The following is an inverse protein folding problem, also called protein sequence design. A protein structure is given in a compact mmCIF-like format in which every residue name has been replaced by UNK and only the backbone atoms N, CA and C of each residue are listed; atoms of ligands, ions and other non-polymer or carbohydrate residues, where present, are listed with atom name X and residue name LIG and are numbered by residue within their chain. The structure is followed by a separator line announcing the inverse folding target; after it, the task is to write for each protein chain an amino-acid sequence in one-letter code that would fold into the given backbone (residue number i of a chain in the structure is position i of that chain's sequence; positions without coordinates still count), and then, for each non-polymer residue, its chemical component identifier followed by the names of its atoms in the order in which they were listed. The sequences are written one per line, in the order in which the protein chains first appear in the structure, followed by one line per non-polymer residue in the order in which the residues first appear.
data_IF_928232602762
#
_entry.id   IF_928232602762
#
_cell.length_a   1.000
_cell.length_b   1.000
_cell.length_c   1.000
_cell.angle_alpha   90.00
_cell.angle_beta   90.00
_cell.angle_gamma   90.00
#
_symmetry.space_group_name_H-M   'P 1'
#
loop_
_entity.id
_entity.type
_entity.pdbx_description
1 polymer ?
#
# COMPACT_ATOMS: atom_id res chain seq x y z
N UNK A 1 5.45 6.26 1.21
CA UNK A 1 5.82 7.99 1.43
C UNK A 1 6.08 8.00 2.86
N UNK A 2 5.81 7.72 3.76
CA UNK A 2 6.03 7.87 5.33
C UNK A 2 7.40 8.24 5.48
N UNK A 3 8.66 7.24 4.71
CA UNK A 3 9.96 6.12 4.74
C UNK A 3 10.05 5.89 5.93
N UNK A 4 10.60 6.64 6.92
CA UNK A 4 10.70 5.61 8.71
C UNK A 4 10.01 6.74 9.62
N UNK A 5 9.32 7.36 9.27
CA UNK A 5 8.61 8.23 10.05
C UNK A 5 7.45 7.24 10.69
N UNK A 6 6.83 7.09 11.88
CA UNK A 6 5.83 6.59 12.64
C UNK A 6 5.79 7.25 13.97
N UNK A 7 4.83 7.51 15.02
CA UNK A 7 4.28 8.25 15.54
C UNK A 7 4.93 7.36 17.09
N UNK A 8 4.57 7.46 17.83
CA UNK A 8 5.32 7.62 19.39
C UNK A 8 4.98 5.76 19.46
N UNK A 9 3.61 5.81 19.27
CA UNK A 9 3.16 4.51 19.19
C UNK A 9 3.40 3.45 18.54
N UNK A 10 4.23 3.67 17.36
CA UNK A 10 4.81 2.91 16.54
C UNK A 10 3.59 2.54 15.24
N UNK A 11 2.66 3.32 15.32
CA UNK A 11 1.83 3.00 14.09
C UNK A 11 1.66 4.50 13.41
N UNK A 12 1.69 4.28 11.74
CA UNK A 12 1.29 5.26 10.96
C UNK A 12 -0.03 5.86 10.45
N UNK A 13 -0.17 6.96 11.01
CA UNK A 13 -1.59 7.70 10.62
C UNK A 13 -1.50 8.61 9.45
N UNK A 14 -2.89 8.92 8.97
CA UNK A 14 -2.93 10.30 8.37
C UNK A 14 -2.06 11.46 8.93
N UNK A 15 -1.73 11.66 9.96
CA UNK A 15 -0.97 13.04 10.20
C UNK A 15 0.18 12.82 10.60
N UNK A 16 0.75 11.61 10.43
CA UNK A 16 2.22 11.32 10.39
C UNK A 16 2.57 11.82 9.00
N UNK A 17 4.00 12.52 10.09
CA UNK A 17 4.92 13.09 8.71
C UNK A 17 6.00 11.92 7.91
N UNK A 18 5.54 12.66 6.24
CA UNK A 18 5.59 12.07 5.18
C UNK A 18 6.98 12.16 4.66
N UNK A 19 7.77 11.74 4.91
CA UNK A 19 9.51 11.56 4.90
C UNK A 19 9.86 10.23 3.68
N UNK A 20 9.47 10.24 2.38
CA UNK A 20 9.74 9.35 1.25
C UNK A 20 11.34 9.11 1.21
N UNK A 21 11.94 7.84 1.38
CA UNK A 21 13.25 8.18 1.08
C UNK A 21 13.50 7.62 -0.22
N UNK A 22 12.73 7.49 -1.13
CA UNK A 22 12.96 6.78 -2.51
C UNK A 22 12.01 7.72 -3.68
N UNK A 23 12.58 7.73 -5.18
CA UNK A 23 12.07 8.31 -5.71
C UNK A 23 10.38 7.87 -6.50
N UNK A 24 9.85 6.40 -5.94
CA UNK A 24 8.89 6.48 -5.86
C UNK A 24 7.91 6.67 -5.35
N UNK A 25 8.55 6.80 -3.79
CA UNK A 25 7.79 7.47 -2.51
C UNK A 25 7.74 8.85 -2.68
N UNK A 26 9.04 9.42 -3.22
CA UNK A 26 8.59 10.72 -3.66
C UNK A 26 7.32 11.11 -4.68
N UNK A 27 7.41 10.49 -5.83
CA UNK A 27 6.32 10.30 -6.40
C UNK A 27 5.02 10.33 -6.39
N UNK A 28 4.56 9.18 -4.80
CA UNK A 28 3.26 8.62 -4.45
C UNK A 28 3.31 10.37 -3.37
N UNK A 29 4.44 11.00 -3.01
CA UNK A 29 3.92 11.93 -2.27
C UNK A 29 3.05 13.74 -2.81
N UNK A 30 4.11 13.58 -3.76
CA UNK A 30 3.34 14.72 -4.99
C UNK A 30 2.20 14.35 -5.38
N UNK A 31 1.62 12.78 -5.88
CA UNK A 31 0.39 12.73 -5.99
C UNK A 31 -0.56 13.14 -4.92
N UNK A 32 -0.54 12.51 -3.97
CA UNK A 32 -1.00 13.05 -2.91
C UNK A 32 -1.40 14.44 -2.34
N UNK A 33 -0.41 15.42 -2.48
CA UNK A 33 -0.66 16.66 -2.43
C UNK A 33 -0.82 17.61 -3.30
N UNK A 34 -1.22 16.74 -4.85
CA UNK A 34 -2.01 17.35 -6.24
C UNK A 34 -3.18 17.13 -5.57
N UNK A 35 -3.83 15.65 -5.63
CA UNK A 35 -5.40 15.25 -4.77
C UNK A 35 -5.84 16.71 -3.56
N UNK A 36 -4.70 16.55 -2.45
CA UNK A 36 -5.14 18.31 -2.06
C UNK A 36 -5.46 19.13 -2.64
N UNK A 37 -4.49 19.54 -3.41
CA UNK A 37 -4.62 20.95 -3.72
C UNK A 37 -5.73 20.92 -4.63
N UNK A 38 -6.14 20.17 -5.43
CA UNK A 38 -7.81 20.21 -6.12
C UNK A 38 -8.82 19.88 -5.42
N UNK A 39 -8.73 19.20 -4.51
CA UNK A 39 -9.86 19.63 -3.22
C UNK A 39 -10.32 20.79 -2.91
N UNK A 40 -9.27 21.47 -2.61
CA UNK A 40 -9.45 22.90 -1.62
C UNK A 40 -9.33 23.63 -2.74
N UNK A 41 -8.39 23.61 -3.96
CA UNK A 41 -9.09 24.60 -4.79
C UNK A 41 -10.48 24.77 -5.71
N UNK A 42 -10.99 23.31 -6.30
CA UNK A 42 -11.64 23.61 -7.27
C UNK A 42 -13.21 22.48 -6.86
N UNK A 43 -13.36 22.67 -4.96
CA UNK A 43 -14.04 21.77 -4.32
C UNK A 43 -14.47 20.30 -4.86
N UNK A 44 -13.55 19.71 -5.51
CA UNK A 44 -13.78 18.81 -6.00
C UNK A 44 -13.65 17.27 -4.78
N UNK A 45 -14.79 16.35 -5.14
CA UNK A 45 -14.70 15.22 -4.17
C UNK A 45 -13.32 14.19 -4.91
N UNK A 46 -12.10 14.69 -4.09
CA UNK A 46 -11.42 13.31 -3.94
C UNK A 46 -10.59 13.10 -2.83
N UNK A 47 -10.63 11.75 -2.86
CA UNK A 47 -9.76 11.31 -1.71
C UNK A 47 -8.86 10.89 -1.70
N UNK A 48 -7.51 10.61 -1.08
CA UNK A 48 -6.62 9.63 -1.15
C UNK A 48 -6.60 9.23 -0.58
N UNK A 49 -6.31 7.10 -1.00
CA UNK A 49 -6.26 6.64 -0.05
C UNK A 49 -4.77 5.89 -0.06
N UNK A 50 -3.95 5.69 1.64
CA UNK A 50 -3.35 5.05 1.57
C UNK A 50 -3.53 4.10 2.34
N UNK A 51 -2.63 3.22 1.08
CA UNK A 51 -2.53 1.94 0.89
C UNK A 51 -1.05 1.61 1.45
N UNK A 52 -1.12 0.81 2.05
CA UNK A 52 -0.22 -0.38 2.56
C UNK A 52 0.48 -1.30 1.59
N UNK A 53 0.88 -2.53 1.68
CA UNK A 53 1.17 -3.46 0.87
C UNK A 53 -0.22 -4.49 0.69
N UNK A 54 -0.35 -4.24 -0.80
CA UNK A 54 -1.72 -4.77 -1.01
C UNK A 54 -1.83 -6.30 -1.61
N UNK A 55 -2.02 -7.15 -1.45
CA UNK A 55 -1.18 -8.69 -2.18
C UNK A 55 -2.41 -9.59 -3.12
N UNK A 56 -2.11 -10.15 -3.89
CA UNK A 56 -3.07 -10.98 -4.20
C UNK A 56 -2.24 -12.16 -5.22
N UNK A 57 -3.17 -13.19 -5.89
CA UNK A 57 -2.48 -14.30 -6.80
C UNK A 57 -2.23 -13.76 -7.55
N UNK A 58 -2.05 -12.70 -8.46
CA UNK A 58 -1.89 -11.86 -9.44
C UNK A 58 -0.45 -10.86 -8.98
N UNK A 59 0.09 -10.96 -7.58
CA UNK A 59 1.05 -10.12 -7.52
C UNK A 59 2.48 -10.63 -8.53
N UNK A 60 3.07 -9.94 -8.74
CA UNK A 60 4.42 -9.96 -9.99
C UNK A 60 5.26 -10.81 -8.75
N UNK A 61 5.76 -12.04 -9.18
CA UNK A 61 7.19 -12.86 -9.02
C UNK A 61 8.31 -12.33 -8.11
N UNK A 62 8.24 -11.35 -8.56
CA UNK A 62 9.08 -10.87 -7.52
C UNK A 62 9.39 -9.84 -6.26
N UNK A 63 8.27 -9.67 -5.87
CA UNK A 63 7.27 -9.06 -4.58
C UNK A 63 7.77 -10.81 -3.71
N UNK A 64 7.65 -10.87 -2.56
CA UNK A 64 8.08 -11.28 -1.40
C UNK A 64 6.95 -12.26 -1.35
N UNK A 65 5.78 -11.89 -0.90
CA UNK A 65 4.35 -12.79 -1.03
C UNK A 65 4.69 -14.05 -1.96
N UNK A 66 4.31 -13.67 -3.28
CA UNK A 66 4.44 -14.09 -4.23
C UNK A 66 5.98 -15.46 -4.28
N UNK A 67 7.22 -14.35 -4.15
CA UNK A 67 8.36 -15.38 -4.46
C UNK A 67 8.23 -16.36 -3.28
N UNK A 68 7.71 -16.17 -1.91
CA UNK A 68 7.48 -17.17 -0.73
C UNK A 68 6.76 -18.42 -1.31
N UNK A 69 5.56 -18.04 -1.98
CA UNK A 69 4.58 -19.42 -2.21
C UNK A 69 4.97 -20.04 -3.37
N UNK A 70 6.17 -18.93 -3.98
CA UNK A 70 6.42 -20.10 -5.81
C UNK A 70 7.32 -21.05 -4.99
N UNK A 71 8.38 -20.25 -4.10
CA UNK A 71 9.36 -21.07 -3.19
C UNK A 71 9.57 -22.56 -2.19
N UNK A 72 8.19 -22.19 -2.11
CA UNK A 72 7.77 -23.17 -0.93
C UNK A 72 7.08 -24.29 -1.80
N UNK A 73 6.25 -24.15 -3.03
CA UNK A 73 5.91 -25.21 -3.61
C UNK A 73 7.03 -25.58 -4.26
N UNK A 74 8.46 -24.92 -4.78
CA UNK A 74 9.47 -25.71 -5.49
C UNK A 74 9.88 -26.55 -5.03
N UNK A 75 10.23 -26.32 -3.35
CA UNK A 75 10.97 -26.55 -2.21
C UNK A 75 10.44 -27.99 -2.14
N UNK A 76 9.02 -28.49 -2.14
CA UNK A 76 8.45 -29.04 -1.55
C UNK A 76 8.34 -30.10 -2.83
N UNK A 77 8.32 -29.57 -4.16
CA UNK A 77 8.80 -30.32 -5.34
C UNK A 77 9.78 -31.07 -5.92
N UNK A 78 10.95 -30.50 -4.87
CA UNK A 78 12.65 -31.29 -4.97
C UNK A 78 13.35 -30.33 -6.50
N UNK A 79 12.85 -29.35 -6.43
CA UNK A 79 12.84 -28.13 -7.66
C UNK A 79 13.47 -26.91 -7.02
N UNK A 80 14.01 -27.25 -5.53
CA UNK A 80 14.67 -25.86 -5.32
C UNK A 80 15.00 -25.90 -3.76
N UNK A 81 15.95 -25.69 -3.32
CA UNK A 81 17.08 -26.38 -1.75
C UNK A 81 16.38 -25.40 -0.67
N UNK A 82 16.18 -23.74 -1.38
CA UNK A 82 16.20 -23.25 -0.31
C UNK A 82 15.67 -22.01 -0.91
N UNK A 83 14.83 -20.86 0.32
CA UNK A 83 14.39 -19.51 -0.18
C UNK A 83 15.28 -18.63 0.68
N UNK A 84 16.09 -17.83 -0.60
CA UNK A 84 16.85 -16.91 -0.11
C UNK A 84 16.00 -15.55 0.28
N UNK A 85 15.65 -15.15 1.48
CA UNK A 85 15.57 -13.74 1.68
C UNK A 85 16.00 -12.11 1.86
N UNK A 86 15.90 -11.26 1.88
CA UNK A 86 16.95 -10.34 2.37
C UNK A 86 16.20 -9.86 3.57
N UNK A 87 16.15 -8.78 4.14
CA UNK A 87 15.85 -8.11 5.51
C UNK A 87 14.78 -8.97 6.19
N UNK A 88 14.99 -9.67 7.33
CA UNK A 88 13.53 -10.56 7.98
C UNK A 88 12.81 -10.21 9.20
N UNK A 89 13.13 -8.77 9.46
CA UNK A 89 13.35 -7.75 10.20
C UNK A 89 12.38 -6.51 10.33
N UNK A 90 12.13 -6.73 8.93
CA UNK A 90 11.07 -5.89 8.15
C UNK A 90 9.92 -5.75 8.63
N UNK A 91 8.93 -4.95 9.40
CA UNK A 91 7.63 -4.75 9.57
C UNK A 91 6.74 -4.37 8.56
N UNK A 92 5.66 -5.07 7.77
CA UNK A 92 4.80 -4.68 6.85
C UNK A 92 3.02 -4.85 7.22
N UNK A 93 2.47 -3.94 6.47
CA UNK A 93 0.99 -3.72 6.66
C UNK A 93 0.89 -4.70 5.19
N UNK A 94 0.40 -6.18 5.93
CA UNK A 94 -0.41 -6.50 4.46
C UNK A 94 -1.72 -6.81 4.21
N UNK A 95 -2.73 -6.71 3.29
CA UNK A 95 -4.03 -6.43 2.66
C UNK A 95 -4.13 -7.33 1.76
N UNK A 96 -5.46 -7.93 1.42
CA UNK A 96 -5.86 -8.38 0.36
C UNK A 96 -6.60 -7.40 -0.87
N UNK A 97 -6.02 -7.21 -2.07
CA UNK A 97 -6.52 -6.34 -2.60
C UNK A 97 -7.69 -5.96 -2.76
N UNK A 98 -8.37 -7.32 -3.27
CA UNK A 98 -9.97 -6.99 -2.99
C UNK A 98 -10.62 -6.14 -1.60
N UNK A 99 -10.08 -6.12 -0.53
CA UNK A 99 -10.50 -5.27 0.34
C UNK A 99 -10.65 -3.67 0.57
N UNK A 100 -9.02 -3.57 -0.14
CA UNK A 100 -8.87 -2.16 -0.57
C UNK A 100 -9.66 -1.64 -2.17
N UNK A 101 -10.06 -2.89 -2.92
CA UNK A 101 -11.31 -2.20 -3.78
C UNK A 101 -12.30 -1.91 -3.11
N UNK A 102 -12.68 -2.95 -2.31
CA UNK A 102 -14.23 -2.87 -1.50
C UNK A 102 -14.07 -1.77 -0.82
N UNK A 103 -13.22 -0.94 -0.01
CA UNK A 103 -13.19 -0.07 0.67
C UNK A 103 -13.15 1.72 -0.33
N UNK A 104 -12.06 1.31 -1.51
CA UNK A 104 -12.74 2.58 -2.23
C UNK A 104 -13.84 2.57 -3.12
N UNK A 105 -14.68 1.56 -3.27
CA UNK A 105 -16.03 1.19 -4.07
C UNK A 105 -16.73 2.29 -2.71
N UNK A 106 -16.76 2.09 -1.51
CA UNK A 106 -17.31 2.28 -0.64
C UNK A 106 -17.34 3.98 -0.23
N UNK A 107 -16.33 4.33 -0.25
CA UNK A 107 -15.57 6.12 -0.58
C UNK A 107 -16.69 6.17 -1.51
N UNK A 108 -16.60 5.55 -2.49
CA UNK A 108 -17.54 6.17 -3.84
C UNK A 108 -18.76 7.10 -3.87
N UNK A 109 -18.99 5.63 -3.09
CA UNK A 109 -20.60 5.32 -2.89
C UNK A 109 -21.28 6.58 -1.80
N UNK A 110 -20.41 6.58 -0.77
CA UNK A 110 -20.97 7.88 0.20
C UNK A 110 -20.83 9.35 -0.51
N UNK A 111 -20.22 9.63 -1.44
CA UNK A 111 -20.80 10.76 -2.27
C UNK A 111 -21.97 10.70 -2.84
N UNK A 112 -22.62 9.75 -3.37
CA UNK A 112 -23.93 9.78 -4.05
C UNK A 112 -25.04 10.61 -2.95
N UNK A 113 -24.81 9.36 -1.87
CA UNK A 113 -25.57 9.88 -0.55
C UNK A 113 -25.51 11.23 0.10
N UNK A 114 -24.75 11.75 -0.14
CA UNK A 114 -24.29 13.38 0.41
C UNK A 114 -24.72 14.51 -0.37
N UNK A 115 -25.19 14.47 -1.58
CA UNK A 115 -25.52 15.45 -2.94
C UNK A 115 -27.15 15.37 -2.63
N UNK A 116 -27.87 13.43 -1.89
CA UNK A 116 -29.40 13.51 -2.72
C UNK A 116 -29.99 14.07 -1.12
#
# INVERSE_FOLDING_TARGET
MFGNSIDEDNFQRETTPMHPTSPYGCAKLFGYNIVRHYRNAYKLFAVNGILFNHESPRRGSNFVTSKVVKSAVRIKAGLQDKLELGNMDAYRDWGHAKDYVKAMRMISIIQFRMIM
#
